data_IF_555384526797
#
_entry.id   IF_555384526797
#
_cell.length_a   1.000
_cell.length_b   1.000
_cell.length_c   1.000
_cell.angle_alpha   90.00
_cell.angle_beta   90.00
_cell.angle_gamma   90.00
#
_symmetry.space_group_name_H-M   'P 1'
#
loop_
_entity.id
_entity.type
_entity.pdbx_description
1 polymer ?
#
# COMPACT_ATOMS: atom_id res chain seq x y z
N UNK A 1 25.58 2.43 -22.36
CA UNK A 1 25.93 1.29 -21.64
C UNK A 1 24.62 1.03 -22.08
N UNK A 2 24.40 0.09 -22.85
CA UNK A 2 22.80 -0.76 -24.19
C UNK A 2 21.70 -1.01 -23.31
N UNK A 3 21.13 -0.88 -23.36
CA UNK A 3 19.57 -1.17 -22.70
C UNK A 3 18.93 -2.59 -22.86
N UNK A 4 19.24 -3.50 -21.52
CA UNK A 4 19.18 -4.86 -21.75
C UNK A 4 17.73 -5.13 -22.54
N UNK A 5 17.74 -5.53 -23.40
CA UNK A 5 16.29 -6.01 -24.00
C UNK A 5 16.61 -7.61 -23.85
N UNK A 6 15.20 -7.54 -23.26
CA UNK A 6 14.46 -8.90 -22.73
C UNK A 6 13.97 -9.89 -23.84
N UNK A 7 13.46 -9.13 -24.97
CA UNK A 7 12.70 -9.75 -25.55
C UNK A 7 11.63 -8.75 -26.55
N UNK A 8 10.72 -9.69 -27.17
CA UNK A 8 9.81 -9.06 -28.29
C UNK A 8 8.16 -9.61 -28.10
N UNK A 9 7.32 -8.72 -28.00
CA UNK A 9 5.61 -9.64 -28.43
C UNK A 9 4.70 -8.76 -29.12
N UNK A 10 4.16 -9.12 -29.98
CA UNK A 10 3.05 -8.22 -30.00
C UNK A 10 3.22 -6.52 -30.45
N UNK A 11 4.92 -7.26 -31.18
CA UNK A 11 4.72 -5.19 -31.74
C UNK A 11 5.46 -4.39 -30.76
N UNK A 12 5.95 -5.02 -29.48
CA UNK A 12 6.57 -4.37 -28.63
C UNK A 12 7.73 -5.24 -28.30
N UNK A 13 8.97 -4.07 -27.68
CA UNK A 13 10.67 -4.45 -27.34
C UNK A 13 10.08 -4.24 -25.48
N UNK A 14 10.91 -5.03 -24.74
CA UNK A 14 10.82 -5.09 -23.72
C UNK A 14 12.23 -4.61 -23.30
N UNK A 15 12.07 -4.14 -22.26
CA UNK A 15 13.77 -3.90 -21.17
C UNK A 15 13.46 -3.74 -19.81
N UNK A 16 14.45 -4.27 -18.97
CA UNK A 16 14.31 -3.59 -17.34
C UNK A 16 14.89 -2.11 -17.62
N UNK A 17 13.92 -1.22 -16.65
CA UNK A 17 13.61 -0.23 -16.95
C UNK A 17 14.83 0.22 -15.98
N UNK A 18 15.49 1.63 -16.29
CA UNK A 18 16.70 1.98 -15.66
C UNK A 18 16.45 3.58 -14.85
N UNK A 19 17.03 4.24 -14.04
CA UNK A 19 16.61 5.60 -13.87
C UNK A 19 16.63 6.22 -14.48
N UNK A 20 17.22 6.26 -15.58
CA UNK A 20 17.40 6.91 -16.91
C UNK A 20 16.03 7.06 -17.55
N UNK A 21 15.04 5.91 -17.57
CA UNK A 21 13.74 5.92 -18.10
C UNK A 21 12.62 6.75 -16.97
N UNK A 22 13.29 7.39 -16.19
CA UNK A 22 12.03 8.04 -15.20
C UNK A 22 11.00 9.06 -16.22
N UNK A 23 11.52 10.12 -16.55
CA UNK A 23 10.85 11.10 -17.26
C UNK A 23 9.72 10.50 -18.44
N UNK A 24 10.41 9.54 -18.67
CA UNK A 24 9.28 8.89 -20.50
C UNK A 24 8.40 7.96 -19.50
N UNK A 25 8.09 7.54 -17.98
CA UNK A 25 7.69 6.47 -16.89
C UNK A 25 6.57 7.49 -16.93
N UNK A 26 7.27 8.75 -16.28
CA UNK A 26 6.25 9.93 -15.89
C UNK A 26 5.44 10.59 -16.85
N UNK A 27 5.53 10.32 -17.80
CA UNK A 27 5.11 10.98 -19.22
C UNK A 27 3.69 10.13 -19.31
N UNK A 28 3.65 8.97 -18.97
CA UNK A 28 2.50 7.94 -19.57
C UNK A 28 2.23 7.79 -18.14
N UNK A 29 2.32 8.22 -17.20
CA UNK A 29 1.92 8.41 -16.04
C UNK A 29 0.59 9.33 -15.43
N UNK A 30 0.91 10.32 -16.82
CA UNK A 30 -0.31 11.52 -16.54
C UNK A 30 -1.66 11.46 -15.76
N UNK A 31 -2.16 11.82 -15.80
CA UNK A 31 -3.31 11.89 -15.10
C UNK A 31 -3.80 10.99 -14.52
N UNK A 32 -2.78 9.75 -13.23
CA UNK A 32 -3.19 8.81 -12.41
C UNK A 32 -3.68 9.01 -11.22
N UNK A 33 -4.12 8.37 -10.38
CA UNK A 33 -4.67 8.16 -9.00
C UNK A 33 -5.02 9.89 -9.02
N UNK A 34 -5.44 10.86 -9.94
CA UNK A 34 -5.84 11.84 -9.40
C UNK A 34 -4.58 13.17 -8.58
N UNK A 35 -3.76 12.56 -9.06
CA UNK A 35 -2.92 13.52 -8.59
C UNK A 35 -1.91 13.01 -7.12
N UNK A 36 -2.64 11.57 -6.89
CA UNK A 36 -2.35 10.89 -6.01
C UNK A 36 -1.50 9.60 -5.74
N UNK A 37 -0.37 9.99 -7.12
CA UNK A 37 0.48 8.71 -7.63
C UNK A 37 1.79 8.57 -7.45
N UNK A 38 1.82 7.77 -6.16
CA UNK A 38 3.49 7.11 -5.48
C UNK A 38 4.26 6.58 -6.28
N UNK A 39 4.35 6.36 -7.35
CA UNK A 39 5.16 5.67 -8.85
C UNK A 39 6.33 7.05 -8.37
N UNK A 40 6.39 8.58 -8.98
CA UNK A 40 7.53 9.42 -8.88
C UNK A 40 8.05 9.21 -7.65
N UNK A 41 8.04 9.02 -6.32
CA UNK A 41 8.84 8.81 -5.33
C UNK A 41 9.56 7.73 -4.88
N UNK A 42 8.97 6.63 -5.92
CA UNK A 42 9.10 5.82 -5.78
C UNK A 42 10.13 4.99 -6.42
N UNK A 43 10.50 5.26 -7.80
CA UNK A 43 10.59 4.75 -8.74
C UNK A 43 12.60 4.13 -9.03
N UNK A 44 13.03 5.23 -8.66
CA UNK A 44 14.39 4.95 -8.28
C UNK A 44 14.71 4.04 -7.24
N UNK A 45 14.41 4.55 -6.02
CA UNK A 45 14.30 3.01 -5.14
C UNK A 45 14.40 1.69 -5.44
N UNK A 46 13.38 1.71 -6.87
CA UNK A 46 12.65 0.16 -7.40
C UNK A 46 13.71 -0.25 -7.98
N UNK A 47 14.46 0.87 -8.54
CA UNK A 47 15.63 0.28 -9.75
C UNK A 47 16.69 -0.51 -8.64
N UNK A 48 16.95 -0.47 -7.58
CA UNK A 48 18.43 -0.72 -6.62
C UNK A 48 17.60 -2.06 -5.64
N UNK A 49 15.49 -2.06 -5.91
CA UNK A 49 15.44 -3.07 -4.66
C UNK A 49 15.43 -4.40 -5.19
N UNK A 50 16.92 -5.09 -4.01
CA UNK A 50 16.58 -6.60 -4.47
C UNK A 50 15.29 -7.10 -4.15
N UNK A 51 15.20 -8.26 -5.28
CA UNK A 51 13.85 -9.30 -5.86
C UNK A 51 12.91 -8.30 -6.91
N UNK A 52 12.96 -7.23 -7.23
CA UNK A 52 12.68 -6.73 -7.77
C UNK A 52 13.19 -6.46 -9.33
N UNK A 53 11.90 -6.96 -10.26
CA UNK A 53 12.04 -6.75 -11.84
C UNK A 53 10.68 -5.23 -11.88
N UNK A 54 11.43 -4.38 -12.85
CA UNK A 54 10.35 -3.56 -13.77
C UNK A 54 10.54 -3.29 -15.16
N UNK A 55 10.14 -3.91 -15.83
CA UNK A 55 9.75 -4.05 -16.90
C UNK A 55 8.96 -2.87 -17.96
N UNK A 56 9.55 -2.58 -18.75
CA UNK A 56 9.53 -1.41 -19.68
C UNK A 56 8.70 -1.56 -21.13
N UNK A 57 7.39 -1.65 -21.92
CA UNK A 57 7.45 -1.78 -22.94
C UNK A 57 7.61 -0.54 -23.87
N UNK A 58 8.37 -0.85 -24.82
CA UNK A 58 8.72 0.29 -26.03
C UNK A 58 7.93 -0.19 -27.27
N UNK A 59 7.26 1.10 -27.72
CA UNK A 59 6.96 0.93 -29.48
C UNK A 59 7.57 1.88 -30.60
N UNK A 60 8.26 1.02 -31.35
CA UNK A 60 10.01 1.48 -31.85
C UNK A 60 10.66 2.61 -30.39
N UNK A 61 11.00 3.75 -30.48
CA UNK A 61 11.23 4.34 -29.51
C UNK A 61 10.63 5.09 -28.27
N UNK A 62 9.08 4.70 -28.83
CA UNK A 62 8.22 5.45 -27.33
C UNK A 62 7.77 4.15 -26.38
N UNK A 63 8.23 4.53 -25.16
CA UNK A 63 7.97 4.24 -23.89
C UNK A 63 5.91 4.33 -24.10
N UNK A 64 5.53 2.95 -23.78
CA UNK A 64 3.70 2.56 -23.84
C UNK A 64 3.58 2.15 -22.61
N UNK A 65 4.44 1.40 -21.89
CA UNK A 65 4.01 0.61 -20.33
C UNK A 65 4.92 0.47 -19.51
N UNK A 66 4.98 0.45 -18.38
CA UNK A 66 5.31 -0.10 -17.08
C UNK A 66 4.81 -1.23 -16.53
N UNK A 67 5.47 -2.30 -15.79
CA UNK A 67 5.08 -3.45 -14.69
C UNK A 67 6.37 -3.53 -13.87
N UNK A 68 5.79 -3.48 -12.41
CA UNK A 68 6.97 -3.77 -11.53
C UNK A 68 6.57 -4.86 -10.66
N UNK A 69 7.60 -6.24 -10.25
CA UNK A 69 7.07 -7.63 -10.15
C UNK A 69 8.50 -7.25 -8.52
N UNK A 70 7.63 -7.44 -7.07
CA UNK A 70 8.96 -8.16 -6.31
C UNK A 70 8.26 -9.01 -5.87
N UNK A 71 9.58 -9.80 -6.16
CA UNK A 71 9.26 -11.47 -5.15
C UNK A 71 9.75 -11.63 -4.08
N UNK A 72 8.73 -11.94 -3.46
CA UNK A 72 8.24 -12.16 -1.85
C UNK A 72 8.17 -13.55 -1.44
N UNK A 73 7.89 -14.07 -0.16
CA UNK A 73 7.62 -15.08 0.40
C UNK A 73 8.58 -16.60 -0.10
N UNK A 74 9.64 -15.55 0.03
CA UNK A 74 10.99 -16.68 -0.06
C UNK A 74 11.01 -17.40 -1.49
N UNK A 75 10.85 -16.40 -2.11
CA UNK A 75 10.79 -16.55 -3.73
C UNK A 75 9.61 -17.43 -4.25
N UNK A 76 8.57 -17.48 -3.76
CA UNK A 76 7.31 -18.32 -4.39
C UNK A 76 6.16 -17.31 -4.77
N UNK A 77 6.03 -15.81 -4.45
CA UNK A 77 5.50 -15.27 -4.95
C UNK A 77 5.73 -13.92 -5.11
N UNK A 78 5.52 -13.39 -6.61
CA UNK A 78 5.49 -12.15 -6.88
C UNK A 78 4.19 -11.23 -6.44
N UNK A 79 4.65 -10.10 -6.16
CA UNK A 79 3.72 -9.13 -5.78
C UNK A 79 3.99 -7.84 -7.26
N UNK A 80 3.03 -7.70 -8.02
CA UNK A 80 3.01 -7.32 -8.84
C UNK A 80 2.08 -5.57 -8.77
N UNK A 81 2.75 -4.45 -8.77
CA UNK A 81 2.60 -3.14 -8.77
C UNK A 81 2.71 -2.07 -9.66
N UNK A 82 2.39 -1.03 -9.88
CA UNK A 82 2.71 0.46 -10.61
C UNK A 82 2.80 -0.24 -12.11
N UNK A 83 1.29 -0.73 -12.32
CA UNK A 83 0.76 -1.18 -14.16
C UNK A 83 0.56 0.39 -14.40
N UNK A 84 1.26 0.98 -15.42
CA UNK A 84 0.62 2.01 -16.34
C UNK A 84 1.06 1.49 -17.61
N UNK A 85 -0.09 1.90 -18.31
CA UNK A 85 -0.18 2.07 -19.67
C UNK A 85 -0.51 3.49 -20.42
N UNK A 86 0.13 3.68 -21.32
CA UNK A 86 0.13 4.56 -22.09
C UNK A 86 -1.63 5.75 -22.57
N UNK A 87 -1.70 6.61 -22.03
CA UNK A 87 -3.16 7.34 -22.02
C UNK A 87 -3.43 6.94 -23.32
N UNK A 88 -3.17 7.24 -24.75
CA UNK A 88 -3.50 7.02 -25.97
C UNK A 88 -3.55 5.42 -26.55
N UNK A 89 -3.32 4.79 -25.44
CA UNK A 89 -3.20 2.73 -25.52
C UNK A 89 -3.98 1.94 -24.78
N UNK A 90 -5.09 2.85 -23.60
CA UNK A 90 -5.21 2.37 -22.63
C UNK A 90 -6.70 1.95 -23.63
N UNK A 91 -7.59 0.60 -23.33
CA UNK A 91 -8.17 -0.04 -23.74
C UNK A 91 -8.28 -1.04 -24.87
N UNK A 92 -6.99 -0.82 -24.98
CA UNK A 92 -6.45 -1.51 -26.56
C UNK A 92 -5.90 -3.05 -25.98
N UNK A 93 -6.38 -3.65 -24.91
CA UNK A 93 -5.43 -4.88 -24.26
C UNK A 93 -4.39 -4.96 -24.17
N UNK A 94 -3.21 -3.60 -24.21
CA UNK A 94 -1.70 -3.32 -23.83
C UNK A 94 -1.53 -3.89 -22.33
N UNK A 95 -2.51 -3.30 -21.38
CA UNK A 95 -2.21 -4.25 -20.07
C UNK A 95 -2.20 -5.44 -20.23
N UNK A 96 -2.70 -5.56 -20.90
CA UNK A 96 -2.46 -7.69 -21.00
C UNK A 96 -1.54 -8.47 -21.30
N UNK A 97 -0.51 -7.78 -22.83
CA UNK A 97 0.61 -7.75 -22.73
C UNK A 97 1.59 -7.72 -22.19
N UNK A 98 2.07 -6.60 -21.42
CA UNK A 98 3.20 -6.38 -20.40
C UNK A 98 2.73 -7.11 -19.69
N UNK A 99 1.79 -7.89 -18.93
CA UNK A 99 1.43 -8.46 -17.99
C UNK A 99 2.01 -9.95 -18.50
N UNK A 100 1.60 -10.59 -19.40
CA UNK A 100 2.02 -11.81 -19.75
C UNK A 100 3.37 -11.88 -19.83
N UNK A 101 3.78 -11.01 -20.52
CA UNK A 101 5.46 -11.10 -20.82
C UNK A 101 6.20 -10.33 -19.19
N UNK A 102 5.83 -10.42 -18.41
CA UNK A 102 6.73 -10.41 -17.05
C UNK A 102 6.59 -11.37 -16.30
N UNK A 103 5.31 -11.88 -16.66
CA UNK A 103 5.17 -12.86 -15.66
C UNK A 103 5.70 -13.72 -16.34
N UNK A 104 5.95 -14.29 -17.97
CA UNK A 104 6.96 -14.92 -18.12
C UNK A 104 8.60 -14.87 -17.73
N UNK A 105 9.09 -13.55 -17.70
CA UNK A 105 10.20 -13.11 -17.47
C UNK A 105 10.64 -13.21 -15.97
N UNK A 106 9.54 -13.14 -15.22
CA UNK A 106 9.60 -13.38 -13.88
C UNK A 106 10.04 -14.94 -13.44
N UNK A 107 9.04 -15.75 -14.31
CA UNK A 107 9.81 -17.41 -14.19
C UNK A 107 10.48 -17.67 -14.56
N UNK A 108 11.05 -16.94 -15.49
CA UNK A 108 12.76 -17.35 -15.82
C UNK A 108 13.76 -17.25 -15.02
N UNK A 109 13.94 -15.61 -14.42
CA UNK A 109 14.48 -15.56 -13.23
C UNK A 109 14.16 -16.09 -12.38
N UNK A 110 13.01 -16.19 -11.44
CA UNK A 110 12.80 -16.79 -10.55
C UNK A 110 11.77 -17.81 -10.76
N UNK A 111 12.27 -19.63 -10.71
CA UNK A 111 11.71 -20.25 -11.57
C UNK A 111 10.61 -21.21 -9.96
N UNK A 112 10.78 -20.58 -8.83
CA UNK A 112 10.39 -20.71 -7.89
C UNK A 112 9.19 -20.28 -7.45
N UNK A 113 9.44 -18.89 -8.09
CA UNK A 113 7.84 -18.49 -8.25
C UNK A 113 6.14 -19.43 -8.76
N UNK A 114 5.46 -19.31 -7.78
CA UNK A 114 3.92 -20.01 -8.06
C UNK A 114 3.30 -19.35 -8.27
N UNK A 115 3.33 -18.58 -7.75
CA UNK A 115 1.72 -17.33 -7.36
C UNK A 115 2.07 -15.49 -7.77
N UNK A 116 0.83 -15.20 -8.35
CA UNK A 116 1.22 -13.85 -8.36
C UNK A 116 0.07 -13.09 -7.68
N UNK A 117 0.36 -12.18 -7.00
CA UNK A 117 -0.46 -11.07 -5.86
C UNK A 117 -0.83 -9.97 -6.35
N UNK A 118 -1.97 -9.36 -6.30
CA UNK A 118 -2.13 -8.15 -6.59
C UNK A 118 -3.02 -6.83 -5.28
N UNK A 119 -2.46 -5.92 -4.84
CA UNK A 119 -3.89 -5.10 -4.82
C UNK A 119 -4.57 -4.22 -5.51
N UNK A 120 -5.63 -3.46 -5.57
CA UNK A 120 -6.54 -2.91 -6.99
C UNK A 120 -7.15 -2.21 -5.67
N UNK A 121 -7.83 -0.84 -6.09
CA UNK A 121 -8.84 -0.08 -5.90
C UNK A 121 -9.88 -0.29 -6.41
N UNK A 122 -9.92 -0.14 -7.70
CA UNK A 122 -11.34 -0.44 -9.19
C UNK A 122 -11.71 -1.61 -8.90
N UNK A 123 -12.87 -1.98 -9.21
CA UNK A 123 -13.26 -3.06 -9.49
C UNK A 123 -13.49 -3.52 -10.68
N UNK A 124 -12.93 -4.52 -11.28
CA UNK A 124 -12.40 -5.07 -12.09
C UNK A 124 -13.54 -5.53 -13.39
N UNK A 125 -14.51 -5.70 -12.47
CA UNK A 125 -15.73 -6.84 -13.09
C UNK A 125 -15.93 -8.37 -13.07
N UNK A 126 -17.03 -8.12 -12.97
CA UNK A 126 -16.96 -10.64 -13.02
C UNK A 126 -15.98 -11.15 -13.94
N UNK A 127 -15.46 -10.95 -14.59
CA UNK A 127 -15.01 -11.33 -16.10
C UNK A 127 -13.54 -11.52 -15.93
N UNK A 128 -12.71 -10.05 -15.00
CA UNK A 128 -11.78 -9.90 -14.92
C UNK A 128 -10.89 -10.38 -13.20
N UNK A 129 -12.55 -10.44 -12.61
CA UNK A 129 -11.92 -10.98 -11.11
C UNK A 129 -12.29 -12.72 -11.54
N UNK A 130 -12.77 -13.11 -12.23
CA UNK A 130 -12.80 -14.63 -12.75
C UNK A 130 -11.13 -15.40 -13.16
N UNK A 131 -10.18 -14.34 -13.03
CA UNK A 131 -9.06 -14.77 -13.55
C UNK A 131 -7.98 -15.03 -12.17
N UNK A 132 -8.82 -14.49 -10.92
CA UNK A 132 -7.70 -14.51 -9.92
C UNK A 132 -8.90 -15.23 -8.77
N UNK A 133 -8.22 -15.73 -8.04
CA UNK A 133 -9.04 -16.27 -6.58
C UNK A 133 -8.97 -14.51 -5.55
N UNK A 134 -9.95 -14.41 -5.15
CA UNK A 134 -10.46 -13.36 -4.33
C UNK A 134 -10.10 -13.60 -3.05
N UNK A 135 -9.14 -13.52 -2.40
CA UNK A 135 -8.61 -13.53 -1.20
C UNK A 135 -9.25 -12.59 -0.09
N UNK A 136 -8.97 -11.33 -0.19
CA UNK A 136 -9.90 -10.59 0.90
C UNK A 136 -10.02 -8.96 0.51
N UNK A 137 -10.66 -8.23 1.23
CA UNK A 137 -10.78 -6.54 1.08
C UNK A 137 -10.23 -5.70 2.31
N UNK A 138 -10.11 -4.92 2.40
CA UNK A 138 -10.18 -3.61 2.99
C UNK A 138 -10.62 -2.47 2.45
N UNK A 139 -11.31 -1.68 4.05
CA UNK A 139 -11.47 -0.07 3.70
C UNK A 139 -10.93 0.67 3.52
N UNK A 140 -10.98 1.58 3.13
CA UNK A 140 -10.02 2.98 2.88
C UNK A 140 -10.91 4.43 3.29
N UNK A 141 -10.50 4.78 4.63
CA UNK A 141 -10.69 5.85 4.91
C UNK A 141 -9.63 6.91 4.13
N UNK A 142 -10.41 7.98 3.30
CA UNK A 142 -9.26 8.77 2.95
C UNK A 142 -9.74 10.39 3.22
N UNK A 143 -8.93 11.51 3.64
CA UNK A 143 -8.91 12.52 4.69
C UNK A 143 -7.66 13.44 3.78
N UNK A 144 -8.09 14.82 3.68
CA UNK A 144 -7.21 15.42 3.45
C UNK A 144 -7.36 16.87 3.84
N UNK A 145 -6.32 17.41 4.27
CA UNK A 145 -6.00 18.80 5.26
C UNK A 145 -4.46 19.36 4.60
N UNK A 146 -4.51 20.68 5.47
CA UNK A 146 -3.38 21.34 5.78
C UNK A 146 -2.71 21.58 6.79
N UNK A 147 -1.50 21.82 6.39
CA UNK A 147 -0.33 21.64 7.89
C UNK A 147 -0.52 22.79 9.23
N UNK A 148 -1.48 23.92 8.58
CA UNK A 148 -2.00 25.22 9.41
C UNK A 148 -2.86 24.53 10.51
N UNK A 149 -3.95 23.41 10.34
CA UNK A 149 -5.23 23.21 10.93
C UNK A 149 -4.82 21.51 11.38
N UNK A 150 -3.64 20.72 11.17
CA UNK A 150 -3.81 19.65 11.54
C UNK A 150 -3.19 19.33 12.52
N UNK A 151 -2.74 20.35 13.56
CA UNK A 151 -2.65 19.86 15.01
C UNK A 151 -3.64 20.07 15.95
N UNK A 152 -4.72 20.84 15.27
CA UNK A 152 -5.93 21.21 15.77
C UNK A 152 -6.76 20.01 15.62
N UNK A 153 -6.90 19.15 14.40
CA UNK A 153 -7.44 18.31 14.15
C UNK A 153 -6.90 17.03 15.03
N UNK A 154 -5.20 16.53 15.42
CA UNK A 154 -5.32 16.02 15.89
C UNK A 154 -5.43 16.15 17.44
N UNK A 155 -5.45 17.47 17.95
CA UNK A 155 -6.19 17.61 18.98
C UNK A 155 -7.48 17.85 19.43
N UNK A 156 -8.31 17.47 18.31
CA UNK A 156 -9.61 17.07 18.32
C UNK A 156 -9.76 15.59 18.72
N UNK A 157 -8.93 15.05 17.98
CA UNK A 157 -9.64 13.71 17.80
C UNK A 157 -9.07 12.92 19.22
N UNK A 158 -7.95 13.57 20.02
CA UNK A 158 -7.02 13.04 21.50
C UNK A 158 -8.86 13.60 22.22
N UNK A 159 -9.26 15.14 22.10
CA UNK A 159 -10.43 15.39 22.72
C UNK A 159 -11.76 14.38 23.15
N UNK A 160 -11.80 13.97 21.77
CA UNK A 160 -13.15 12.56 21.13
C UNK A 160 -12.54 11.64 21.97
N UNK A 161 -11.47 11.34 22.11
CA UNK A 161 -11.10 9.92 23.02
C UNK A 161 -11.39 10.55 24.43
N UNK A 162 -11.18 11.46 24.96
CA UNK A 162 -11.12 11.52 26.50
C UNK A 162 -12.36 11.80 27.11
N UNK A 163 -13.23 11.81 26.07
CA UNK A 163 -14.90 11.98 26.62
C UNK A 163 -15.57 10.54 26.41
N UNK A 164 -15.18 9.48 25.31
CA UNK A 164 -15.49 8.04 25.37
C UNK A 164 -14.76 7.66 26.02
N UNK A 165 -13.85 7.39 26.87
CA UNK A 165 -13.30 6.92 27.97
C UNK A 165 -13.62 6.63 29.08
N UNK A 166 -14.79 7.16 29.60
CA UNK A 166 -15.15 7.27 30.94
C UNK A 166 -16.20 6.16 31.46
N UNK A 167 -16.04 5.37 30.28
CA UNK A 167 -16.50 3.81 29.75
C UNK A 167 -15.28 2.64 30.38
N UNK A 168 -14.58 2.65 29.78
CA UNK A 168 -13.44 1.70 29.76
C UNK A 168 -12.81 1.13 31.11
N UNK A 169 -12.70 -0.42 31.37
CA UNK A 169 -11.56 -0.57 32.36
C UNK A 169 -10.69 -0.50 32.69
N UNK A 170 -9.44 -0.37 31.79
CA UNK A 170 -8.16 -0.31 31.34
C UNK A 170 -7.89 0.40 30.39
N UNK A 171 -7.13 1.32 30.78
CA UNK A 171 -6.22 2.46 29.75
C UNK A 171 -5.81 1.52 28.78
N UNK A 172 -6.35 1.81 27.53
CA UNK A 172 -5.76 1.01 26.54
C UNK A 172 -4.65 2.50 26.08
N UNK A 173 -3.61 1.68 25.90
CA UNK A 173 -2.53 2.63 25.46
C UNK A 173 -1.99 2.05 23.69
N UNK A 174 -1.74 2.77 22.95
CA UNK A 174 -0.79 2.05 21.79
C UNK A 174 0.64 2.39 21.89
N UNK A 175 1.42 1.42 22.30
CA UNK A 175 3.00 1.80 21.94
C UNK A 175 3.43 1.24 20.75
N UNK A 176 4.81 1.74 20.93
CA UNK A 176 5.96 1.91 19.45
C UNK A 176 6.78 0.17 20.22
N UNK A 177 6.19 -0.41 19.13
CA UNK A 177 6.91 -1.43 19.33
C UNK A 177 8.50 -1.79 18.45
N UNK A 178 9.55 -2.70 19.33
CA UNK A 178 10.57 -2.95 18.86
C UNK A 178 10.85 -4.13 17.95
N UNK A 179 12.16 -3.85 17.07
CA UNK A 179 12.20 -4.68 16.16
C UNK A 179 12.24 -6.73 16.25
N UNK A 180 12.52 -6.40 17.82
CA UNK A 180 12.46 -8.04 18.17
C UNK A 180 11.31 -8.61 18.48
N UNK A 181 10.56 -7.51 19.35
CA UNK A 181 9.04 -7.85 19.63
C UNK A 181 8.34 -8.41 18.26
N UNK A 182 8.50 -6.80 17.68
CA UNK A 182 7.17 -7.00 16.25
C UNK A 182 8.08 -8.36 15.69
N UNK A 183 9.34 -8.70 15.27
CA UNK A 183 9.55 -10.53 15.10
C UNK A 183 8.45 -11.61 15.42
N UNK A 184 8.89 -11.26 16.65
CA UNK A 184 7.81 -12.36 18.10
C UNK A 184 6.54 -12.51 17.78
N UNK A 185 5.63 -11.34 17.35
CA UNK A 185 4.60 -10.71 16.87
C UNK A 185 3.92 -11.77 15.43
N UNK A 186 4.82 -10.37 14.59
CA UNK A 186 4.66 -11.84 13.13
C UNK A 186 4.69 -13.00 12.83
N UNK A 187 5.74 -13.63 13.92
CA UNK A 187 6.22 -14.58 13.12
C UNK A 187 5.08 -15.69 14.47
N UNK A 188 4.20 -15.14 14.91
CA UNK A 188 3.34 -16.33 16.21
C UNK A 188 1.79 -16.76 15.66
N UNK A 189 1.77 -18.01 15.06
CA UNK A 189 0.99 -18.88 14.39
C UNK A 189 -0.64 -18.19 14.91
N UNK A 190 -1.10 -17.58 15.76
CA UNK A 190 -2.07 -17.28 16.18
C UNK A 190 -2.70 -15.56 15.27
N UNK A 191 -1.22 -15.08 14.95
CA UNK A 191 -1.45 -13.42 15.34
C UNK A 191 -2.48 -13.33 13.55
N UNK A 192 -2.51 -14.55 12.41
CA UNK A 192 -3.25 -13.73 11.72
C UNK A 192 -4.89 -13.49 12.02
N UNK A 193 -5.10 -14.90 12.54
CA UNK A 193 -6.22 -14.86 13.17
C UNK A 193 -6.81 -13.84 13.99
N UNK A 194 -5.97 -13.54 15.08
CA UNK A 194 -6.17 -13.10 16.05
C UNK A 194 -6.32 -11.16 15.94
N UNK A 195 -5.54 -10.63 14.59
CA UNK A 195 -5.61 -9.69 13.90
C UNK A 195 -6.30 -9.78 12.98
N UNK A 196 -7.40 -10.51 12.58
CA UNK A 196 -8.25 -10.58 11.40
C UNK A 196 -7.46 -10.30 9.96
N UNK A 197 -6.07 -10.64 9.87
CA UNK A 197 -5.73 -10.19 8.95
C UNK A 197 -5.89 -10.34 7.20
N UNK A 198 -6.20 -9.68 6.47
CA UNK A 198 -6.46 -9.69 5.28
C UNK A 198 -5.83 -11.06 4.57
N UNK A 199 -6.99 -12.03 4.04
CA UNK A 199 -6.23 -13.26 3.19
C UNK A 199 -4.56 -13.38 4.19
N UNK A 200 -4.82 -13.39 5.61
CA UNK A 200 -4.19 -14.08 6.54
C UNK A 200 -2.35 -13.35 6.27
N UNK A 201 -2.44 -12.22 5.36
CA UNK A 201 -1.35 -11.62 4.91
C UNK A 201 -1.34 -10.28 5.45
N UNK A 202 -0.34 -9.32 5.84
CA UNK A 202 0.01 -7.96 6.15
C UNK A 202 0.18 -7.51 4.76
N UNK A 203 -0.90 -6.40 4.35
CA UNK A 203 -0.54 -5.62 3.33
C UNK A 203 -0.46 -4.75 3.97
N UNK A 204 1.17 -3.87 3.32
CA UNK A 204 2.02 -2.67 3.47
C UNK A 204 1.62 -1.71 2.36
N UNK A 205 0.56 -0.65 2.74
CA UNK A 205 0.09 -0.06 1.38
C UNK A 205 -0.62 -0.95 0.47
N UNK A 206 0.41 -1.62 -0.46
CA UNK A 206 -0.32 -2.11 -1.89
C UNK A 206 0.51 -3.22 -1.95
N UNK A 207 1.52 -3.63 -0.62
CA UNK A 207 2.13 -4.67 -0.87
C UNK A 207 1.95 -6.02 0.06
N UNK A 208 0.77 -6.87 -0.46
CA UNK A 208 0.80 -8.00 0.63
C UNK A 208 1.59 -9.45 0.52
N UNK A 209 2.09 -9.57 1.83
CA UNK A 209 3.20 -10.28 2.37
C UNK A 209 2.89 -11.33 3.75
N UNK A 210 3.31 -12.42 2.90
CA UNK A 210 3.02 -13.67 3.69
C UNK A 210 3.63 -13.38 5.03
N UNK A 211 3.55 -13.90 6.60
CA UNK A 211 4.19 -13.75 8.00
C UNK A 211 5.21 -14.87 7.54
N UNK A 212 6.06 -14.60 7.19
CA UNK A 212 7.14 -15.16 7.46
C UNK A 212 8.45 -14.28 7.27
N UNK A 213 9.49 -15.35 7.89
CA UNK A 213 11.11 -14.58 8.03
C UNK A 213 11.71 -14.06 7.08
N UNK A 214 11.23 -14.10 5.61
CA UNK A 214 12.09 -13.79 4.74
C UNK A 214 11.18 -12.47 4.11
N UNK A 215 9.84 -12.12 4.69
CA UNK A 215 9.74 -10.89 4.44
C UNK A 215 9.91 -9.93 5.46
N UNK A 216 10.05 -10.01 6.45
CA UNK A 216 10.87 -9.15 7.90
C UNK A 216 11.35 -8.23 7.04
N UNK A 217 12.55 -8.52 6.33
CA UNK A 217 13.60 -7.28 5.29
C UNK A 217 12.89 -6.93 4.34
N UNK A 218 11.86 -7.22 3.80
CA UNK A 218 11.06 -6.59 2.56
C UNK A 218 10.87 -5.18 3.61
N UNK A 219 10.07 -5.88 4.75
CA UNK A 219 8.94 -4.17 5.83
C UNK A 219 10.10 -3.73 6.32
N UNK A 220 11.41 -4.06 7.00
CA UNK A 220 12.59 -3.04 7.33
C UNK A 220 12.93 -2.12 6.08
N UNK A 221 13.07 -2.58 5.06
CA UNK A 221 13.66 -1.44 3.93
C UNK A 221 12.42 -0.34 3.78
N UNK A 222 10.97 -0.61 4.27
CA UNK A 222 9.75 0.21 4.32
C UNK A 222 9.89 1.52 5.27
N UNK A 223 10.35 1.20 6.10
CA UNK A 223 10.54 2.34 7.41
C UNK A 223 9.65 2.57 7.85
N UNK A 224 9.08 1.53 8.60
CA UNK A 224 7.52 1.89 9.08
C UNK A 224 7.42 2.27 10.43
N UNK A 225 7.26 2.55 10.92
CA UNK A 225 6.18 3.14 12.09
C UNK A 225 5.66 2.59 13.28
N UNK A 226 5.28 1.25 14.20
CA UNK A 226 4.60 0.53 14.03
C UNK A 226 3.97 0.65 15.98
N UNK A 227 2.96 0.62 16.12
CA UNK A 227 2.27 0.33 16.85
C UNK A 227 0.92 -0.87 17.46
N UNK A 228 1.06 -1.12 18.32
CA UNK A 228 0.52 -2.29 19.21
C UNK A 228 -0.48 -2.22 20.43
N UNK A 229 -1.68 -2.78 20.28
CA UNK A 229 -2.30 -2.56 21.60
C UNK A 229 -1.68 -2.91 22.86
N UNK A 230 -1.83 -2.25 24.21
CA UNK A 230 -1.09 -2.93 25.55
C UNK A 230 -2.24 -3.90 26.46
N UNK A 231 -2.55 -4.46 25.77
CA UNK A 231 -3.88 -5.99 25.87
C UNK A 231 -2.64 -6.83 26.56
N UNK A 232 -1.91 -7.09 27.65
CA UNK A 232 -1.36 -8.08 27.88
C UNK A 232 -0.16 -8.42 26.54
N UNK A 233 0.29 -9.87 26.46
CA UNK A 233 1.28 -10.17 25.91
C UNK A 233 1.00 -10.77 24.30
N UNK A 234 -0.54 -11.17 24.62
CA UNK A 234 -1.85 -11.43 23.08
C UNK A 234 -2.35 -10.32 22.43
N UNK A 235 -1.74 -9.08 22.06
CA UNK A 235 -2.25 -8.33 21.10
C UNK A 235 -3.12 -8.30 19.87
N UNK A 236 -4.60 -7.82 20.42
CA UNK A 236 -5.77 -7.58 19.32
C UNK A 236 -5.78 -6.79 18.51
N UNK A 237 -4.63 -6.18 18.34
CA UNK A 237 -4.71 -4.61 17.41
C UNK A 237 -3.02 -4.63 17.19
N UNK A 238 -3.29 -4.39 15.50
CA UNK A 238 -1.56 -3.77 15.33
C UNK A 238 -1.84 -3.01 13.87
N UNK A 239 -1.13 -1.70 13.94
CA UNK A 239 -1.06 -0.87 13.20
C UNK A 239 0.41 0.01 12.83
N UNK A 240 0.61 0.67 11.55
CA UNK A 240 1.67 0.62 11.09
C UNK A 240 1.52 2.30 10.45
N UNK A 241 2.62 2.92 9.84
CA UNK A 241 2.36 3.72 9.19
C UNK A 241 3.80 4.03 8.21
N UNK A 242 3.39 4.60 6.98
CA UNK A 242 4.65 4.69 6.14
C UNK A 242 5.14 6.05 6.66
N UNK A 243 6.28 6.31 6.02
CA UNK A 243 7.43 7.90 6.50
C UNK A 243 6.46 8.74 5.33
N UNK A 244 5.89 10.03 5.59
CA UNK A 244 5.13 10.78 4.58
C UNK A 244 6.25 10.91 3.80
N UNK A 245 5.34 10.93 2.29
CA UNK A 245 6.05 10.85 0.70
C UNK A 245 5.08 11.96 0.00
N UNK A 246 6.18 12.86 -1.05
CA UNK A 246 5.27 13.68 -1.87
C UNK A 246 4.74 12.65 -3.04
N UNK A 247 3.93 13.39 -3.41
CA UNK A 247 2.94 13.34 -4.31
C UNK A 247 2.37 14.44 -5.48
N UNK A 248 2.40 14.04 -6.57
CA UNK A 248 2.10 15.45 -7.77
C UNK A 248 1.02 16.30 -7.06
N UNK A 249 -0.12 16.17 -5.93
CA UNK A 249 -1.58 16.41 -6.15
C UNK A 249 -1.38 17.46 -5.59
N UNK A 250 -2.25 18.71 -6.03
CA UNK A 250 -2.25 20.24 -5.68
C UNK A 250 -0.99 21.28 -5.91
N UNK A 251 -0.34 20.57 -6.95
CA UNK A 251 0.95 21.26 -6.78
C UNK A 251 2.20 20.26 -6.56
N UNK A 252 2.30 19.43 -5.61
CA UNK A 252 3.12 18.70 -4.61
C UNK A 252 2.41 18.71 -3.22
N UNK A 253 1.91 17.72 -3.02
CA UNK A 253 1.50 17.41 -1.07
C UNK A 253 1.89 16.17 -1.00
N UNK A 254 2.11 15.85 0.42
CA UNK A 254 2.10 14.77 1.48
C UNK A 254 0.99 13.63 1.10
N UNK A 255 1.62 12.57 1.57
CA UNK A 255 0.95 11.39 1.53
C UNK A 255 1.37 10.33 2.85
N UNK A 256 0.61 10.14 3.19
CA UNK A 256 0.83 9.44 4.71
C UNK A 256 -0.23 8.19 4.17
N UNK A 257 0.11 6.64 4.56
CA UNK A 257 -0.68 5.76 4.73
C UNK A 257 -0.53 4.91 6.00
N UNK A 258 -1.85 4.64 6.42
CA UNK A 258 -1.63 4.13 7.64
C UNK A 258 -2.88 2.80 7.30
N UNK A 259 -2.09 1.49 8.39
CA UNK A 259 -2.37 -0.09 7.99
C UNK A 259 -3.11 -0.25 9.55
N UNK A 260 -3.82 -0.72 9.36
CA UNK A 260 -4.57 -1.43 10.53
C UNK A 260 -5.30 -2.69 10.80
N UNK A 261 -4.63 -3.32 11.52
CA UNK A 261 -4.97 -4.68 11.89
C UNK A 261 -5.78 -5.11 13.23
N UNK A 262 -7.21 -5.71 12.99
CA UNK A 262 -8.15 -6.18 14.02
C UNK A 262 -9.32 -5.45 13.67
N UNK A 263 -10.18 -5.15 14.97
CA UNK A 263 -11.39 -4.76 14.58
C UNK A 263 -12.32 -4.40 15.48
N UNK A 264 -11.36 -3.85 16.47
CA UNK A 264 -11.88 -3.10 18.06
C UNK A 264 -11.72 -1.67 17.67
N UNK A 265 -13.04 -0.85 17.69
CA UNK A 265 -13.42 0.51 17.12
C UNK A 265 -12.69 1.24 17.90
N UNK A 266 -12.18 0.78 19.59
CA UNK A 266 -11.72 1.54 20.84
C UNK A 266 -10.27 1.52 20.02
N UNK A 267 -9.55 0.49 19.87
CA UNK A 267 -8.07 0.61 19.31
C UNK A 267 -8.18 1.05 18.10
N UNK A 268 -9.05 1.33 17.13
CA UNK A 268 -8.57 1.62 15.86
C UNK A 268 -8.57 3.91 16.06
N UNK A 269 -9.62 4.01 16.89
CA UNK A 269 -9.79 5.15 17.19
C UNK A 269 -8.66 5.84 17.75
N UNK A 270 -7.87 5.23 18.93
CA UNK A 270 -6.56 5.50 19.52
C UNK A 270 -5.29 5.50 18.42
N UNK A 271 -5.38 4.13 17.70
CA UNK A 271 -4.16 4.14 16.99
C UNK A 271 -4.11 4.96 15.81
N UNK A 272 -5.22 5.49 15.28
CA UNK A 272 -5.35 6.71 14.17
C UNK A 272 -4.72 7.80 15.02
N UNK A 273 -5.33 8.12 15.99
CA UNK A 273 -4.45 9.27 16.94
C UNK A 273 -3.23 9.50 17.19
N UNK A 274 -2.91 8.26 17.52
CA UNK A 274 -1.72 8.07 18.01
C UNK A 274 -0.78 8.33 16.71
N UNK A 275 -0.69 7.60 15.58
CA UNK A 275 -0.34 7.74 14.22
C UNK A 275 -0.26 9.46 14.23
N UNK A 276 -1.40 9.90 13.82
CA UNK A 276 -1.24 11.25 13.04
C UNK A 276 -0.42 12.27 14.18
N UNK A 277 -0.74 11.77 15.82
CA UNK A 277 0.11 12.75 16.67
C UNK A 277 1.39 12.31 16.48
N UNK A 278 2.00 11.32 15.79
CA UNK A 278 3.50 10.71 16.10
C UNK A 278 4.11 11.90 14.62
N UNK A 279 3.20 12.27 13.25
CA UNK A 279 3.45 12.74 12.03
C UNK A 279 3.31 14.31 11.83
N UNK A 280 2.31 14.81 12.92
CA UNK A 280 2.22 16.10 13.12
C UNK A 280 3.17 17.09 12.49
N UNK A 281 4.08 17.20 13.24
CA UNK A 281 5.24 17.77 13.15
C UNK A 281 6.32 17.85 12.05
N UNK A 282 5.66 16.84 11.25
CA UNK A 282 6.59 16.74 9.81
C UNK A 282 5.25 17.14 8.82
N UNK A 283 4.66 17.44 8.80
CA UNK A 283 3.41 17.74 7.65
C UNK A 283 3.40 19.77 7.62
N UNK A 284 4.15 19.92 6.75
CA UNK A 284 4.82 20.90 5.94
C UNK A 284 3.43 21.79 5.12
N UNK A 285 2.83 21.02 4.26
CA UNK A 285 2.00 21.44 3.19
C UNK A 285 0.78 20.62 3.58
N UNK A 286 -0.05 20.64 2.46
CA UNK A 286 -1.40 19.88 2.35
C UNK A 286 -1.08 18.18 2.19
N UNK A 287 -1.86 17.49 3.15
CA UNK A 287 -0.86 15.64 3.60
C UNK A 287 -2.72 15.32 2.61
N UNK A 288 -2.31 14.13 2.42
CA UNK A 288 -3.06 13.08 1.79
C UNK A 288 -3.27 11.79 3.15
N UNK A 289 -4.00 11.71 3.79
CA UNK A 289 -3.99 10.17 4.54
C UNK A 289 -4.91 9.30 4.10
N UNK A 290 -4.61 7.82 3.89
CA UNK A 290 -5.56 6.89 3.46
C UNK A 290 -4.92 5.90 4.42
N UNK A 291 -5.94 5.79 5.64
CA UNK A 291 -6.41 4.44 6.50
C UNK A 291 -7.22 3.32 5.87
N UNK A 292 -5.98 2.24 5.84
CA UNK A 292 -6.63 0.95 5.58
C UNK A 292 -7.07 -0.05 6.61
N UNK A 293 -8.03 -0.15 6.81
CA UNK A 293 -8.61 -1.01 7.83
C UNK A 293 -9.30 -2.51 7.15
N UNK A 294 -10.39 -3.05 8.38
CA UNK A 294 -11.30 -4.22 7.84
C UNK A 294 -12.89 -3.36 7.89
N UNK A 295 -13.32 -3.87 6.94
CA UNK A 295 -14.63 -2.84 6.73
C UNK A 295 -15.60 -2.75 7.72
N UNK A 296 -15.59 -3.72 8.57
CA UNK A 296 -16.56 -3.84 9.73
C UNK A 296 -15.75 -2.11 10.50
N UNK A 297 -14.84 -1.35 10.45
CA UNK A 297 -14.42 0.00 11.29
C UNK A 297 -14.81 1.23 10.47
N UNK A 298 -15.12 1.22 9.21
CA UNK A 298 -15.07 2.08 8.15
C UNK A 298 -15.75 3.28 8.60
N UNK A 299 -17.22 2.84 9.10
CA UNK A 299 -18.12 3.85 9.12
C UNK A 299 -17.96 4.63 10.53
N UNK A 300 -17.37 3.48 11.63
CA UNK A 300 -17.22 4.10 12.95
C UNK A 300 -15.88 5.13 13.12
N UNK A 301 -14.89 4.71 12.15
CA UNK A 301 -13.65 5.50 11.94
C UNK A 301 -14.35 6.85 11.10
N UNK A 302 -14.62 6.99 10.12
CA UNK A 302 -15.30 8.01 9.25
C UNK A 302 -15.85 9.34 10.07
N UNK A 303 -17.33 8.62 11.31
CA UNK A 303 -17.65 9.74 11.84
C UNK A 303 -16.43 9.91 13.32
N UNK A 304 -15.61 9.39 13.66
CA UNK A 304 -14.71 10.00 14.58
C UNK A 304 -14.20 11.14 14.06
N UNK A 305 -13.99 11.10 12.70
CA UNK A 305 -12.92 12.32 11.84
C UNK A 305 -13.71 13.33 11.71
N UNK A 306 -15.00 13.57 11.65
CA UNK A 306 -16.22 14.08 11.15
C UNK A 306 -16.13 15.16 12.37
N UNK A 307 -16.46 16.64 12.22
CA UNK A 307 -16.54 17.78 12.56
C UNK A 307 -15.67 18.88 13.12
N UNK A 308 -13.96 18.48 12.27
CA UNK A 308 -12.96 19.60 12.27
C UNK A 308 -13.49 20.32 11.58
N UNK A 309 -13.47 21.34 10.92
CA UNK A 309 -13.09 22.87 9.86
C UNK A 309 -11.73 22.02 8.98
N UNK A 310 -10.65 21.58 9.77
CA UNK A 310 -9.33 21.67 9.28
C UNK A 310 -8.96 20.17 8.61
N UNK A 311 -10.12 19.14 8.63
CA UNK A 311 -9.71 17.98 8.01
C UNK A 311 -11.01 17.53 6.94
N UNK A 312 -10.77 17.56 5.91
CA UNK A 312 -12.37 17.03 4.74
C UNK A 312 -11.81 15.46 4.69
N UNK A 313 -13.13 15.24 4.25
CA UNK A 313 -12.94 13.42 3.71
C UNK A 313 -12.76 13.66 2.31
N UNK A 314 -11.74 12.78 1.58
CA UNK A 314 -11.18 13.38 0.65
C UNK A 314 -12.18 12.52 -0.17
N UNK A 315 -12.43 11.04 -0.06
CA UNK A 315 -13.41 10.15 -0.97
C UNK A 315 -13.87 9.81 -0.40
N UNK A 316 -15.26 9.17 -0.40
CA UNK A 316 -16.46 8.58 -0.16
C UNK A 316 -15.71 6.86 0.07
N UNK A 317 -16.80 5.88 0.54
CA UNK A 317 -16.24 4.84 0.46
C UNK A 317 -15.36 4.25 -0.51
N UNK A 318 -14.55 3.33 -0.61
CA UNK A 318 -13.37 2.40 -1.28
C UNK A 318 -13.13 1.39 -0.59
N UNK A 319 -12.85 0.45 -1.64
CA UNK A 319 -11.53 -0.63 -1.01
C UNK A 319 -10.50 -0.95 -2.24
N UNK A 320 -9.54 -1.90 -1.08
CA UNK A 320 -8.95 -2.13 -1.56
C UNK A 320 -8.70 -4.05 -1.18
N UNK A 321 -8.87 -4.32 -2.90
CA UNK A 321 -9.06 -6.02 -3.15
C UNK A 321 -8.03 -6.34 -3.16
N UNK A 322 -7.65 -7.69 -2.40
CA UNK A 322 -6.52 -8.71 -2.29
C UNK A 322 -6.51 -9.86 -3.33
N UNK A 323 -6.40 -9.84 -4.51
CA UNK A 323 -6.14 -10.81 -5.61
C UNK A 323 -4.61 -12.09 -5.54
N UNK A 324 -4.99 -12.80 -5.75
CA UNK A 324 -4.04 -13.83 -6.33
C UNK A 324 -4.63 -15.06 -7.76
N UNK A 325 -3.48 -14.94 -7.84
CA UNK A 325 -3.44 -15.92 -9.93
C UNK A 325 -2.44 -17.34 -9.18
N UNK A 326 -2.45 -18.41 -9.23
CA UNK A 326 -1.19 -19.06 -9.68
C UNK A 326 -0.70 -18.90 -10.92
N UNK A 327 0.39 -18.86 -10.93
CA UNK A 327 1.62 -18.86 -12.20
C UNK A 327 1.99 -19.46 -12.93
N UNK A 328 0.98 -20.61 -13.63
CA UNK A 328 1.92 -21.74 -14.77
C UNK A 328 2.89 -22.17 -15.16
#
# INVERSE_FOLDING_TARGET
>A
MESHKLGESEGLTFFLARPEDYDDVMAISHDIYEGNDYLPCRYHSWMTEPDRLVIIARRGSRLVALESSLVVDGGKTVVVEGLRVCPTERGLGLAGVIQRFADGYVKKVYPTVKNKRLTRADNPGPEKLSKFTYLDKRAILSLCGDSETFDGFVSYLKAKLSVSDGSTRYPLVTKRIDQAALKGLLLNPDVSSRLQLPGGAIIQDWQPLDLLESNLEVLARRNLSWFVDDLNEKHLFMSFHTPLYPVPFNGGSLRLNIDMFGTDASLAKRALTAHLNTVKGDIQSTVLIHVYMHPSLWEVMRQFCEGHDGVNHWRNYWEQLFLERELL
#
